data_IF_551726167967
#
_entry.id   IF_551726167967
#
_cell.length_a   1.000
_cell.length_b   1.000
_cell.length_c   1.000
_cell.angle_alpha   90.00
_cell.angle_beta   90.00
_cell.angle_gamma   90.00
#
_symmetry.space_group_name_H-M   'P 1'
#
loop_
_entity.id
_entity.type
_entity.pdbx_description
1 polymer ?
#
# COMPACT_ATOMS: atom_id res chain seq x y z
N UNK A 1 -13.49 -23.91 22.91
CA UNK A 1 -14.11 -22.65 22.19
C UNK A 1 -12.87 -22.04 21.32
N UNK A 2 -13.65 -21.57 20.10
CA UNK A 2 -12.59 -20.71 19.32
C UNK A 2 -13.62 -19.15 19.33
N UNK A 3 -12.39 -18.56 18.57
CA UNK A 3 -13.27 -16.61 18.16
C UNK A 3 -14.66 -17.11 18.31
N UNK A 4 -15.42 -15.78 18.83
CA UNK A 4 -16.42 -15.33 19.35
C UNK A 4 -17.51 -16.30 19.83
N UNK A 5 -16.69 -17.32 20.72
CA UNK A 5 -17.67 -17.96 21.43
C UNK A 5 -17.57 -18.04 23.11
N UNK A 6 -18.85 -17.77 23.68
CA UNK A 6 -18.89 -17.12 24.88
C UNK A 6 -17.93 -18.33 25.79
N UNK A 7 -17.11 -17.57 26.73
CA UNK A 7 -16.06 -17.64 27.69
C UNK A 7 -16.05 -17.43 28.93
N UNK A 8 -15.58 -17.70 30.06
CA UNK A 8 -15.12 -17.42 31.49
C UNK A 8 -14.32 -17.21 31.79
N UNK A 9 -13.12 -17.96 31.07
CA UNK A 9 -11.47 -18.08 31.34
C UNK A 9 -10.94 -18.23 30.27
N UNK A 10 -9.79 -18.16 30.07
CA UNK A 10 -9.46 -17.43 28.84
C UNK A 10 -8.51 -19.18 28.65
N UNK A 11 -8.52 -19.94 29.63
CA UNK A 11 -8.54 -21.61 29.11
C UNK A 11 -8.96 -22.16 28.27
N UNK A 12 -10.54 -21.72 28.51
CA UNK A 12 -11.64 -22.25 26.98
C UNK A 12 -11.65 -22.10 26.08
N UNK A 13 -10.67 -21.20 25.48
CA UNK A 13 -10.20 -20.45 24.63
C UNK A 13 -9.46 -21.47 23.68
N UNK A 14 -9.51 -22.29 23.37
CA UNK A 14 -8.46 -23.25 22.60
C UNK A 14 -8.16 -22.84 21.63
N UNK A 15 -8.25 -21.63 20.58
CA UNK A 15 -8.06 -21.45 19.55
C UNK A 15 -6.34 -20.51 19.93
N UNK A 16 -5.38 -20.67 18.56
CA UNK A 16 -4.41 -20.20 18.66
C UNK A 16 -4.24 -18.82 18.46
N UNK A 17 -3.47 -18.04 19.92
CA UNK A 17 -3.49 -16.69 19.77
C UNK A 17 -5.04 -15.93 20.52
N UNK A 18 -5.89 -16.44 20.69
CA UNK A 18 -7.25 -16.48 21.11
C UNK A 18 -6.83 -15.87 22.39
N UNK A 19 -8.38 -15.21 23.36
CA UNK A 19 -8.08 -15.09 25.20
C UNK A 19 -9.49 -14.91 25.34
N UNK A 20 -9.99 -14.90 26.79
CA UNK A 20 -11.11 -14.85 26.81
C UNK A 20 -11.35 -13.31 27.19
N UNK A 21 -12.14 -12.51 26.48
CA UNK A 21 -12.17 -11.22 26.64
C UNK A 21 -13.63 -10.84 27.90
N UNK A 22 -12.82 -10.72 28.83
CA UNK A 22 -13.74 -10.60 30.21
C UNK A 22 -14.94 -9.15 29.80
N UNK A 23 -14.75 -8.49 29.27
CA UNK A 23 -15.97 -7.22 28.69
C UNK A 23 -17.09 -7.85 28.01
N UNK A 24 -16.55 -8.47 27.04
CA UNK A 24 -17.53 -9.11 26.02
C UNK A 24 -18.03 -11.09 26.59
N UNK A 25 -17.20 -11.54 27.15
CA UNK A 25 -17.56 -12.87 27.37
C UNK A 25 -17.73 -13.24 26.34
N UNK A 26 -16.33 -13.32 25.37
CA UNK A 26 -15.99 -13.96 24.31
C UNK A 26 -14.72 -14.33 23.90
N UNK A 27 -14.34 -15.33 23.11
CA UNK A 27 -13.02 -15.32 22.59
C UNK A 27 -12.43 -14.76 21.46
N UNK A 28 -11.63 -13.90 21.84
CA UNK A 28 -11.34 -13.10 21.11
C UNK A 28 -9.52 -12.92 20.50
N UNK A 29 -9.07 -12.67 19.39
CA UNK A 29 -7.69 -12.73 19.12
C UNK A 29 -7.23 -11.73 19.76
N UNK A 30 -5.75 -12.14 20.86
CA UNK A 30 -4.70 -11.58 21.40
C UNK A 30 -4.52 -10.39 20.57
N UNK A 31 -3.53 -9.39 20.62
CA UNK A 31 -3.45 -7.88 20.26
C UNK A 31 -2.43 -7.81 19.42
N UNK A 32 -1.28 -8.89 19.09
CA UNK A 32 -0.22 -9.38 18.63
C UNK A 32 -1.02 -10.57 16.59
N UNK A 33 -2.62 -10.83 17.45
CA UNK A 33 -3.20 -11.39 16.05
C UNK A 33 -4.57 -10.49 16.10
N UNK A 34 -4.83 -11.29 14.83
CA UNK A 34 -6.48 -10.47 13.83
C UNK A 34 -7.27 -11.89 13.14
N UNK A 35 -8.87 -11.45 12.86
CA UNK A 35 -9.41 -12.42 12.62
C UNK A 35 -9.39 -12.16 11.18
N UNK A 36 -9.12 -13.32 10.55
CA UNK A 36 -8.68 -13.88 8.88
C UNK A 36 -9.14 -15.00 8.63
N UNK A 37 -10.25 -14.79 8.52
CA UNK A 37 -11.28 -16.81 7.73
C UNK A 37 -11.70 -17.08 9.18
N UNK A 38 -12.17 -16.29 9.98
CA UNK A 38 -12.88 -16.58 11.12
C UNK A 38 -11.76 -17.08 12.02
N UNK A 39 -10.54 -17.12 11.75
CA UNK A 39 -9.04 -17.44 12.45
C UNK A 39 -8.21 -16.63 13.14
N UNK A 40 -7.59 -16.38 14.41
CA UNK A 40 -6.95 -15.82 14.87
C UNK A 40 -5.32 -15.95 14.36
N UNK A 41 -4.59 -15.06 12.93
CA UNK A 41 -3.51 -14.95 12.70
C UNK A 41 -2.61 -14.49 12.81
N UNK A 42 -1.40 -14.42 13.44
CA UNK A 42 -0.37 -13.63 13.64
C UNK A 42 -0.36 -12.13 13.05
N UNK A 43 -0.18 -11.10 13.64
CA UNK A 43 0.53 -9.95 12.76
C UNK A 43 1.99 -10.22 12.14
N UNK A 44 1.98 -9.84 10.68
CA UNK A 44 3.85 -10.14 10.04
C UNK A 44 4.14 -8.36 10.14
N UNK A 45 5.23 -8.14 10.74
CA UNK A 45 5.83 -6.59 10.29
C UNK A 45 6.79 -6.90 9.41
N UNK A 46 6.44 -5.56 8.37
CA UNK A 46 7.42 -5.64 7.28
C UNK A 46 8.86 -5.87 7.29
N UNK A 47 9.14 -6.24 6.60
CA UNK A 47 10.34 -7.11 6.22
C UNK A 47 10.77 -8.82 6.98
N UNK A 48 9.62 -9.00 7.25
CA UNK A 48 9.42 -10.38 7.84
C UNK A 48 8.39 -11.15 7.08
N UNK A 49 9.31 -12.71 6.91
CA UNK A 49 7.96 -13.81 6.26
C UNK A 49 7.72 -14.85 6.76
N UNK A 50 6.57 -14.86 6.25
CA UNK A 50 5.55 -16.02 6.90
C UNK A 50 4.23 -15.50 6.37
N UNK A 51 4.02 -14.35 5.87
CA UNK A 51 2.58 -13.79 5.81
C UNK A 51 1.88 -14.40 4.34
N UNK A 52 0.57 -15.03 5.03
CA UNK A 52 -0.27 -15.53 3.79
C UNK A 52 -1.24 -14.26 2.91
N UNK A 53 -1.76 -13.30 3.74
CA UNK A 53 -2.40 -12.22 3.00
C UNK A 53 -2.18 -10.90 3.85
N UNK A 54 -2.17 -9.55 3.06
CA UNK A 54 -1.92 -8.77 3.12
C UNK A 54 -2.23 -8.16 4.34
N UNK A 55 -3.73 -8.51 4.54
CA UNK A 55 -4.35 -8.39 6.19
C UNK A 55 -2.91 -8.53 7.31
N UNK A 56 -2.02 -9.53 6.92
CA UNK A 56 -1.28 -9.80 8.38
C UNK A 56 -0.39 -8.60 8.35
N UNK A 57 0.13 -7.94 6.87
CA UNK A 57 0.96 -7.13 6.73
C UNK A 57 0.24 -5.57 7.63
N UNK A 58 -0.74 -5.02 6.84
CA UNK A 58 -1.36 -3.96 6.90
C UNK A 58 -1.94 -3.77 8.54
N UNK A 59 -1.91 -5.13 9.58
CA UNK A 59 -2.25 -4.90 10.90
C UNK A 59 -0.83 -4.05 11.39
N UNK A 60 0.27 -4.68 11.13
CA UNK A 60 1.65 -4.87 12.04
C UNK A 60 2.17 -2.89 11.31
N UNK A 61 1.49 -2.72 10.15
CA UNK A 61 1.79 -1.15 9.41
C UNK A 61 1.26 -1.00 8.25
N UNK A 62 0.17 -0.10 8.26
CA UNK A 62 -0.60 0.55 7.68
C UNK A 62 -0.13 0.67 6.18
N UNK A 63 -1.05 -0.21 5.14
CA UNK A 63 -0.63 -0.14 3.45
C UNK A 63 0.53 -0.82 2.91
N UNK A 64 0.78 -1.91 4.18
CA UNK A 64 2.21 -3.16 4.01
C UNK A 64 1.20 -4.00 3.15
N UNK A 65 2.26 -4.69 2.29
CA UNK A 65 0.93 -5.69 1.28
C UNK A 65 2.05 -6.74 1.37
N UNK A 66 1.49 -8.27 1.54
CA UNK A 66 2.55 -9.63 1.30
C UNK A 66 2.84 -9.35 0.08
N UNK A 67 3.92 -10.02 -0.28
CA UNK A 67 4.09 -10.11 -1.53
C UNK A 67 5.57 -11.33 -1.56
N UNK A 68 5.57 -12.53 -2.11
CA UNK A 68 6.19 -13.56 -2.12
C UNK A 68 6.53 -13.98 -0.69
N UNK A 69 5.70 -14.32 0.05
CA UNK A 69 5.65 -14.94 1.56
C UNK A 69 6.23 -13.80 2.42
N UNK A 70 6.57 -12.86 2.02
CA UNK A 70 7.23 -11.26 3.04
C UNK A 70 6.74 -10.29 3.11
N UNK A 71 6.51 -9.43 4.34
CA UNK A 71 5.50 -8.01 4.37
C UNK A 71 6.34 -7.31 3.82
N UNK A 72 6.12 -6.57 3.15
CA UNK A 72 6.57 -5.09 2.28
C UNK A 72 5.96 -3.61 2.35
N UNK A 73 6.86 -2.73 2.32
CA UNK A 73 6.44 -1.91 2.57
C UNK A 73 5.35 -0.79 1.68
N UNK A 74 4.79 -0.20 2.05
CA UNK A 74 4.12 0.63 0.82
C UNK A 74 4.79 1.30 0.34
N UNK A 75 4.88 1.62 -1.23
CA UNK A 75 5.64 2.48 -2.09
C UNK A 75 6.12 3.60 -1.77
N UNK A 76 7.67 3.57 -1.73
CA UNK A 76 8.71 4.76 -1.59
C UNK A 76 9.15 4.33 0.08
N UNK A 77 8.52 3.24 0.62
CA UNK A 77 9.14 3.41 1.76
C UNK A 77 10.01 1.61 1.69
N UNK A 78 10.97 1.69 2.59
CA UNK A 78 12.06 0.60 3.03
C UNK A 78 11.29 0.00 4.61
N UNK A 79 11.65 -1.47 4.85
CA UNK A 79 11.16 -1.93 5.74
C UNK A 79 13.00 -2.09 6.62
N UNK A 80 12.69 -1.56 7.79
CA UNK A 80 13.61 -1.24 8.65
C UNK A 80 13.48 -1.44 10.18
N UNK A 81 14.00 -2.27 10.70
CA UNK A 81 13.73 -2.58 12.31
C UNK A 81 12.04 -2.84 12.24
N UNK A 82 12.01 -3.56 11.25
CA UNK A 82 10.18 -3.79 11.45
C UNK A 82 9.64 -2.89 11.70
N UNK A 83 9.58 -1.65 10.94
CA UNK A 83 8.59 -0.70 10.73
C UNK A 83 9.29 -0.05 9.28
N UNK A 84 8.22 0.67 8.83
CA UNK A 84 8.57 1.44 7.10
C UNK A 84 8.93 2.82 7.08
N UNK A 85 10.19 2.86 6.73
CA UNK A 85 11.09 4.32 6.70
C UNK A 85 10.99 4.73 5.18
N UNK A 86 10.82 6.25 5.14
CA UNK A 86 10.48 6.79 3.58
C UNK A 86 11.88 6.71 2.93
N UNK A 87 12.04 6.22 2.02
CA UNK A 87 13.24 5.90 1.39
C UNK A 87 13.99 7.29 0.67
N UNK A 88 15.04 7.76 1.22
CA UNK A 88 15.53 8.65 0.57
C UNK A 88 15.97 8.75 -0.64
N UNK A 89 15.77 7.88 -1.57
CA UNK A 89 15.93 7.19 -3.15
C UNK A 89 14.70 7.12 -3.60
N UNK A 90 13.50 7.40 -3.08
CA UNK A 90 12.24 7.31 -3.40
C UNK A 90 12.26 8.66 -4.11
N UNK A 91 12.19 9.09 -5.28
CA UNK A 91 11.71 10.16 -6.34
C UNK A 91 10.42 9.38 -6.40
N UNK A 92 9.22 10.03 -5.67
CA UNK A 92 8.11 9.80 -6.61
C UNK A 92 8.52 10.17 -8.35
N UNK A 93 7.90 9.52 -8.87
CA UNK A 93 7.72 9.89 -10.58
C UNK A 93 6.51 10.34 -10.07
N UNK A 94 6.61 11.74 -10.81
CA UNK A 94 5.66 12.34 -10.77
C UNK A 94 5.85 12.01 -12.62
N UNK A 95 4.91 11.27 -12.95
CA UNK A 95 4.69 10.89 -14.87
C UNK A 95 4.74 12.55 -15.27
N UNK A 96 5.93 12.67 -15.72
CA UNK A 96 6.88 13.29 -16.40
C UNK A 96 6.20 13.62 -17.36
N UNK A 97 5.16 14.28 -17.73
CA UNK A 97 4.01 14.44 -18.67
C UNK A 97 4.77 14.86 -19.85
N UNK A 98 4.97 13.31 -20.58
CA UNK A 98 5.92 13.18 -21.50
C UNK A 98 4.94 13.69 -23.02
N UNK A 99 5.62 15.49 -23.04
CA UNK A 99 5.24 16.00 -23.97
C UNK A 99 4.77 14.95 -25.00
N UNK A 100 3.75 15.09 -25.56
CA UNK A 100 2.91 13.87 -26.70
C UNK A 100 4.13 14.12 -28.05
N UNK A 101 4.73 13.12 -28.05
CA UNK A 101 6.03 13.24 -29.59
C UNK A 101 4.81 13.86 -30.23
N UNK A 102 5.40 15.32 -31.22
CA UNK A 102 4.42 15.54 -31.98
C UNK A 102 5.19 14.76 -33.67
N UNK A 103 4.70 14.36 -34.20
CA UNK A 103 4.64 13.98 -35.97
C UNK A 103 5.44 14.63 -36.41
N UNK A 104 6.59 14.62 -37.08
CA UNK A 104 7.20 15.48 -37.94
C UNK A 104 6.66 16.11 -38.89
N UNK A 105 5.26 15.25 -39.35
CA UNK A 105 4.34 16.23 -40.42
C UNK A 105 3.11 17.29 -39.49
N UNK A 106 3.17 17.77 -38.11
CA UNK A 106 2.73 18.46 -37.69
C UNK A 106 3.52 19.48 -37.39
N UNK A 107 4.83 19.53 -37.36
CA UNK A 107 6.04 19.58 -37.35
C UNK A 107 6.06 21.25 -38.62
N UNK A 108 5.96 20.71 -39.53
CA UNK A 108 5.94 20.90 -40.62
C UNK A 108 5.07 21.60 -41.04
N UNK A 109 3.71 21.76 -40.41
CA UNK A 109 2.22 22.86 -40.43
C UNK A 109 2.08 23.62 -40.07
N UNK A 110 3.11 23.92 -38.56
CA UNK A 110 3.78 25.14 -37.95
C UNK A 110 4.45 26.26 -38.87
N UNK A 111 5.39 25.51 -38.91
CA UNK A 111 6.74 26.70 -39.89
C UNK A 111 5.85 26.59 -41.30
N UNK A 112 5.14 26.24 -41.59
CA UNK A 112 4.56 27.20 -43.45
C UNK A 112 3.24 28.06 -42.64
N UNK A 113 2.93 28.16 -41.39
CA UNK A 113 1.60 29.21 -40.92
C UNK A 113 2.62 30.61 -40.58
N UNK A 114 4.15 30.71 -40.12
CA UNK A 114 5.20 31.98 -39.86
C UNK A 114 5.37 32.74 -41.36
N UNK A 115 5.14 31.78 -42.30
CA UNK A 115 5.49 32.50 -43.83
C UNK A 115 4.18 33.29 -44.39
N UNK A 116 3.23 32.91 -43.99
CA UNK A 116 1.90 33.65 -44.70
C UNK A 116 1.12 34.81 -43.87
N UNK A 117 2.07 35.86 -43.29
CA UNK A 117 0.73 36.84 -42.91
C UNK A 117 1.32 37.70 -43.64
N UNK A 118 0.10 38.36 -44.53
CA UNK A 118 0.26 39.01 -45.67
C UNK A 118 -0.29 40.61 -44.92
N UNK A 119 0.50 41.10 -44.32
CA UNK A 119 0.79 43.00 -43.61
C UNK A 119 2.15 43.56 -43.65
N UNK A 120 1.79 44.25 -44.72
CA UNK A 120 3.22 44.94 -45.15
C UNK A 120 2.45 46.11 -45.19
N UNK A 121 3.02 47.13 -44.10
CA UNK A 121 3.36 48.74 -44.40
C UNK A 121 1.82 49.71 -44.23
N UNK A 122 2.26 50.92 -43.80
CA UNK A 122 3.67 51.67 -43.36
C UNK A 122 4.10 52.48 -42.14
N UNK A 123 4.83 53.10 -42.10
CA UNK A 123 5.37 54.38 -41.22
C UNK A 123 4.86 55.51 -41.60
N UNK A 124 4.60 56.33 -40.91
CA UNK A 124 4.09 58.07 -41.49
C UNK A 124 4.63 58.90 -40.60
#
# INVERSE_FOLDING_TARGET
KTLASKCKTSEECTGKGEYCNRGSGKCWCLSTHFVLGGKCKPVIYPGQSGCEDSKQCAKGYPGAICNQNKCHCPKGFKAKAFSCFKSKRYTPQRKRSQPPRMNAYDQISFTEKQKYNPSGLPTG
#
